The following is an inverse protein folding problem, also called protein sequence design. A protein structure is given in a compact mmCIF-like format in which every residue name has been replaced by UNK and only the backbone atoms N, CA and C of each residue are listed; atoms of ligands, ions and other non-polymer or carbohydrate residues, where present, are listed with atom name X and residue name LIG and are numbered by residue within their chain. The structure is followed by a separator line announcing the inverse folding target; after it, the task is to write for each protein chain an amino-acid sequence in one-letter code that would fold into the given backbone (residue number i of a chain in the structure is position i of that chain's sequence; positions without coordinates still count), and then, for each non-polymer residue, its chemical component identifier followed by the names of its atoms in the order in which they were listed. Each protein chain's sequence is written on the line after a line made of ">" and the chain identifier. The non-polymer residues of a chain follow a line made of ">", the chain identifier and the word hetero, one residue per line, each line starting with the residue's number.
data_IF_187341220447
#
_entry.id   IF_187341220447
#
_cell.length_a   1.000
_cell.length_b   1.000
_cell.length_c   1.000
_cell.angle_alpha   90.00
_cell.angle_beta   90.00
_cell.angle_gamma   90.00
#
_symmetry.space_group_name_H-M   'P 1'
#
loop_
_entity.id
_entity.type
_entity.pdbx_description
1 polymer ?
#
# COMPACT_ATOMS: atom_id res chain seq x y z
N UNK A 1 4.55 17.84 -3.50
CA UNK A 1 4.95 17.11 -4.03
C UNK A 1 5.54 15.90 -3.62
N UNK A 2 5.16 14.52 -4.10
CA UNK A 2 6.26 13.98 -2.91
C UNK A 2 7.85 14.09 -3.49
N UNK A 3 8.29 14.16 -2.24
CA UNK A 3 10.00 14.17 -2.46
C UNK A 3 10.32 12.80 -2.65
N UNK A 4 10.68 12.26 -3.41
CA UNK A 4 11.63 10.72 -4.05
C UNK A 4 13.24 11.14 -3.63
N UNK A 5 13.29 10.09 -3.14
CA UNK A 5 14.98 9.49 -2.94
C UNK A 5 16.03 9.80 -4.25
N UNK A 6 15.18 9.34 -5.35
CA UNK A 6 15.90 9.36 -6.26
C UNK A 6 16.09 11.01 -6.95
N UNK A 7 15.38 11.96 -6.46
CA UNK A 7 15.52 13.38 -6.99
C UNK A 7 16.75 13.97 -6.39
N UNK A 8 17.23 13.62 -5.22
CA UNK A 8 18.37 14.01 -4.50
C UNK A 8 19.48 14.27 -5.02
N UNK A 9 19.87 13.49 -5.98
CA UNK A 9 21.28 13.77 -6.62
C UNK A 9 21.14 14.76 -7.96
N UNK A 10 20.19 14.48 -8.25
CA UNK A 10 20.16 16.02 -9.37
C UNK A 10 19.45 17.35 -8.91
N UNK A 11 18.85 17.12 -7.92
CA UNK A 11 18.66 18.30 -6.93
C UNK A 11 20.30 19.09 -6.50
N UNK A 12 21.30 18.18 -6.27
CA UNK A 12 22.09 18.71 -5.21
C UNK A 12 23.04 18.77 -6.65
N UNK A 13 22.95 18.43 -7.92
CA UNK A 13 23.79 18.82 -9.29
C UNK A 13 23.23 20.42 -9.45
N UNK A 14 21.77 20.09 -9.74
CA UNK A 14 21.12 21.71 -9.72
C UNK A 14 21.84 22.65 -8.73
N UNK A 15 21.98 22.52 -7.40
CA UNK A 15 22.46 23.34 -6.44
C UNK A 15 23.70 23.72 -6.98
N UNK A 16 24.77 22.99 -7.03
CA UNK A 16 25.80 23.22 -7.59
C UNK A 16 26.28 24.53 -8.49
N UNK A 17 25.48 23.52 -9.98
CA UNK A 17 25.35 24.53 -11.22
C UNK A 17 24.71 26.30 -10.56
N UNK A 18 23.77 26.06 -9.58
CA UNK A 18 23.29 27.34 -9.49
C UNK A 18 24.29 28.33 -8.36
N UNK A 19 24.81 27.69 -7.61
CA UNK A 19 25.91 28.01 -6.89
C UNK A 19 27.05 28.89 -7.22
N UNK A 20 27.48 28.17 -8.55
CA UNK A 20 28.77 29.23 -9.51
C UNK A 20 28.01 29.85 -10.22
N UNK A 21 26.89 29.68 -10.91
CA UNK A 21 26.61 30.56 -11.18
C UNK A 21 25.84 32.11 -10.31
N UNK A 22 26.11 31.92 -9.42
CA UNK A 22 25.49 33.33 -8.08
C UNK A 22 26.93 33.50 -8.36
N UNK A 23 27.92 33.31 -7.59
CA UNK A 23 29.48 33.37 -7.84
C UNK A 23 30.44 34.40 -8.62
N UNK A 24 29.57 33.21 -9.97
CA UNK A 24 29.76 34.51 -11.46
C UNK A 24 29.35 35.59 -11.33
N UNK A 25 28.04 36.08 -10.77
CA UNK A 25 27.56 36.67 -11.03
C UNK A 25 27.69 38.26 -10.11
N UNK A 26 27.85 37.63 -8.53
CA UNK A 26 28.70 38.40 -7.61
C UNK A 26 29.74 38.87 -7.80
N UNK A 27 30.61 38.22 -8.44
CA UNK A 27 31.93 38.68 -8.80
C UNK A 27 32.13 39.42 -10.35
N UNK A 28 31.07 39.27 -11.32
CA UNK A 28 31.32 40.36 -12.63
C UNK A 28 30.33 42.08 -11.21
N UNK A 29 29.24 41.77 -10.78
CA UNK A 29 28.78 42.64 -9.64
C UNK A 29 29.91 43.20 -9.51
N UNK A 30 30.70 42.90 -8.46
CA UNK A 30 31.90 43.61 -7.75
C UNK A 30 32.86 44.12 -8.98
N UNK A 31 33.26 43.78 -9.43
CA UNK A 31 34.16 44.10 -10.70
C UNK A 31 34.04 45.20 -11.47
N UNK A 32 32.06 45.58 -11.33
CA UNK A 32 31.76 46.47 -12.54
C UNK A 32 31.93 46.22 -14.01
N UNK A 33 31.95 45.17 -14.40
CA UNK A 33 32.50 44.51 -15.61
C UNK A 33 31.07 43.90 -16.35
N UNK A 34 30.39 45.30 -16.89
CA UNK A 34 29.00 44.72 -17.68
C UNK A 34 29.30 44.70 -18.51
N UNK A 35 30.19 44.19 -19.66
CA UNK A 35 30.73 44.40 -21.20
C UNK A 35 30.92 42.89 -21.38
N UNK A 36 30.78 42.07 -20.64
CA UNK A 36 30.57 40.68 -20.75
C UNK A 36 28.79 40.23 -20.13
N UNK A 37 28.43 40.58 -19.38
CA UNK A 37 26.93 40.43 -19.22
C UNK A 37 25.75 41.10 -20.86
N UNK A 38 26.28 42.26 -21.64
CA UNK A 38 26.07 42.75 -22.42
C UNK A 38 26.53 41.50 -23.78
N UNK A 39 27.59 40.89 -23.76
CA UNK A 39 28.08 39.93 -25.22
C UNK A 39 26.76 38.92 -24.41
N UNK A 40 26.50 37.94 -23.16
CA UNK A 40 25.66 37.67 -23.24
C UNK A 40 24.31 37.22 -23.35
N UNK A 41 23.41 38.78 -23.10
CA UNK A 41 22.67 38.99 -23.76
C UNK A 41 22.52 39.34 -25.28
N UNK A 42 23.23 39.39 -25.65
CA UNK A 42 23.34 39.58 -27.36
C UNK A 42 23.43 38.22 -27.69
N UNK A 43 24.32 37.54 -27.07
CA UNK A 43 24.21 36.39 -27.64
C UNK A 43 23.13 35.38 -27.97
N UNK A 44 22.12 35.36 -26.02
CA UNK A 44 20.78 34.82 -26.07
C UNK A 44 19.22 35.14 -27.04
N UNK A 45 19.73 36.59 -27.19
CA UNK A 45 18.87 37.09 -28.23
C UNK A 45 18.57 37.11 -29.55
N UNK A 46 20.54 37.07 -30.06
CA UNK A 46 20.50 36.36 -30.96
C UNK A 46 20.74 35.06 -31.43
N UNK A 47 21.33 34.29 -30.47
CA UNK A 47 20.68 32.36 -30.89
C UNK A 47 20.27 31.99 -30.87
N UNK A 48 19.03 32.56 -29.68
CA UNK A 48 17.73 32.32 -29.53
C UNK A 48 16.63 32.83 -29.75
N UNK A 49 16.38 33.86 -29.13
CA UNK A 49 15.20 34.23 -29.41
C UNK A 49 14.79 34.96 -31.15
N UNK A 50 15.88 35.05 -31.49
CA UNK A 50 15.56 36.17 -33.10
C UNK A 50 15.33 34.43 -33.59
N UNK A 51 16.19 33.35 -33.53
CA UNK A 51 15.96 32.20 -33.91
C UNK A 51 14.78 31.32 -34.51
N UNK A 52 14.34 31.69 -32.80
CA UNK A 52 13.33 31.08 -32.38
C UNK A 52 12.33 31.59 -33.25
N UNK A 53 12.14 32.90 -33.00
CA UNK A 53 10.83 33.68 -33.57
C UNK A 53 11.00 34.05 -35.16
N UNK A 54 12.34 33.38 -35.65
CA UNK A 54 12.11 33.15 -37.19
C UNK A 54 11.64 31.76 -37.70
N UNK A 55 11.86 30.33 -36.81
CA UNK A 55 10.94 29.31 -36.89
C UNK A 55 9.92 29.23 -36.97
N UNK A 56 9.39 30.43 -35.52
CA UNK A 56 7.90 30.05 -35.62
C UNK A 56 7.05 31.19 -36.26
N UNK A 57 7.85 32.27 -36.98
CA UNK A 57 7.17 32.88 -38.37
C UNK A 57 6.80 31.62 -39.93
N UNK A 58 7.76 30.80 -39.66
CA UNK A 58 7.79 30.15 -40.72
C UNK A 58 6.84 28.98 -40.73
N UNK A 59 6.38 28.60 -39.26
CA UNK A 59 5.52 27.49 -39.13
C UNK A 59 4.20 28.06 -39.08
N UNK A 60 4.13 29.33 -38.54
CA UNK A 60 3.17 30.31 -38.85
C UNK A 60 2.79 30.20 -40.24
N UNK A 61 3.92 30.63 -40.56
CA UNK A 61 3.09 31.06 -42.27
C UNK A 61 2.46 29.23 -42.93
N UNK A 62 3.24 28.55 -43.14
CA UNK A 62 3.05 27.42 -43.78
C UNK A 62 1.82 26.71 -43.19
N UNK A 63 1.59 26.63 -42.02
CA UNK A 63 0.18 26.30 -41.44
C UNK A 63 -1.48 26.66 -41.76
N UNK A 64 -0.86 27.98 -41.74
CA UNK A 64 -1.58 29.27 -42.60
C UNK A 64 -2.22 28.98 -44.13
N UNK A 65 -0.89 28.36 -44.59
CA UNK A 65 -1.05 28.41 -46.22
C UNK A 65 -1.44 26.53 -46.25
N UNK A 66 -1.57 25.82 -45.45
CA UNK A 66 -1.72 24.52 -45.52
C UNK A 66 -3.24 24.46 -45.38
N UNK A 67 -4.26 25.12 -44.02
CA UNK A 67 -5.22 25.40 -43.78
C UNK A 67 -5.78 25.89 -44.76
N UNK A 68 -5.47 27.14 -45.80
CA UNK A 68 -6.54 27.31 -47.05
C UNK A 68 -6.25 26.80 -48.01
N UNK A 69 -5.50 25.51 -48.21
CA UNK A 69 -5.53 24.72 -49.47
C UNK A 69 -6.52 23.77 -48.80
N UNK A 70 -6.82 23.16 -47.95
CA UNK A 70 -7.63 22.41 -47.07
C UNK A 70 -8.65 22.74 -46.96
N UNK A 71 -9.08 24.13 -46.80
CA UNK A 71 -10.60 24.80 -46.93
C UNK A 71 -10.88 24.57 -48.28
N UNK A 72 -10.04 25.27 -49.16
CA UNK A 72 -10.02 24.86 -51.01
C UNK A 72 -10.91 23.56 -51.25
N UNK A 73 -9.52 22.63 -50.44
CA UNK A 73 -10.00 20.97 -50.98
C UNK A 73 -11.49 20.86 -50.72
N UNK A 74 -11.77 21.46 -48.94
CA UNK A 74 -13.29 20.98 -48.74
C UNK A 74 -14.40 21.34 -49.47
N UNK A 75 -14.05 22.71 -50.47
CA UNK A 75 -15.09 23.30 -51.10
C UNK A 75 -15.93 22.62 -51.80
N UNK A 76 -14.84 21.92 -52.78
CA UNK A 76 -14.95 21.11 -53.71
C UNK A 76 -16.03 20.17 -53.80
N UNK A 77 -17.11 20.27 -53.99
CA UNK A 77 -17.87 18.78 -54.46
C UNK A 77 -18.13 18.19 -56.09
N UNK A 78 -17.58 16.95 -55.99
CA UNK A 78 -17.68 16.51 -57.44
C UNK A 78 -19.13 15.90 -57.31
N UNK A 79 -20.12 16.23 -57.64
CA UNK A 79 -21.30 16.05 -58.30
C UNK A 79 -20.98 14.85 -59.65
N UNK A 80 -21.37 13.47 -59.40
CA UNK A 80 -21.62 12.44 -60.35
C UNK A 80 -23.35 12.06 -60.35
N UNK A 81 -24.03 12.29 -60.93
CA UNK A 81 -25.39 12.26 -61.05
C UNK A 81 -25.54 10.83 -62.32
N UNK A 82 -25.99 9.38 -61.62
CA UNK A 82 -26.64 8.59 -62.06
C UNK A 82 -27.28 8.74 -63.31
N UNK A 83 -28.76 9.23 -62.67
CA UNK A 83 -30.11 9.87 -63.17
C UNK A 83 -29.72 10.70 -64.61
N UNK A 84 -28.89 11.17 -64.34
CA UNK A 84 -28.36 12.01 -65.97
C UNK A 84 -27.98 11.12 -66.71
N UNK A 85 -26.91 10.24 -66.37
CA UNK A 85 -26.61 9.25 -67.59
C UNK A 85 -27.52 7.98 -67.27
N UNK A 86 -28.49 8.05 -66.95
CA UNK A 86 -29.59 6.99 -67.11
C UNK A 86 -30.81 7.97 -68.07
N UNK A 87 -30.84 9.13 -68.35
CA UNK A 87 -31.68 9.78 -68.96
C UNK A 87 -30.83 9.70 -70.36
N UNK A 88 -29.42 10.47 -70.69
CA UNK A 88 -28.66 10.09 -71.94
C UNK A 88 -28.85 8.19 -72.53
N UNK A 89 -29.21 7.37 -71.97
CA UNK A 89 -28.74 6.50 -72.43
C UNK A 89 -30.22 5.82 -72.82
N UNK A 90 -31.16 6.06 -72.09
CA UNK A 90 -33.01 6.35 -72.45
C UNK A 90 -32.93 7.38 -73.89
N UNK A 91 -32.99 8.29 -74.27
CA UNK A 91 -32.68 9.00 -75.28
C UNK A 91 -31.89 8.65 -76.79
N UNK A 92 -30.93 8.34 -76.54
CA UNK A 92 -30.15 7.77 -77.47
C UNK A 92 -31.11 6.18 -77.68
N UNK A 93 -31.70 5.73 -76.94
CA UNK A 93 -32.67 3.78 -77.45
C UNK A 93 -31.83 3.22 -77.26
N UNK A 94 -30.42 3.47 -76.09
CA UNK A 94 -29.92 1.93 -75.85
C UNK A 94 -30.33 1.58 -74.67
N UNK A 95 -30.69 0.31 -74.74
CA UNK A 95 -30.61 -0.86 -73.52
C UNK A 95 -29.29 -0.38 -72.12
N UNK A 96 -29.60 0.86 -71.04
CA UNK A 96 -28.79 0.25 -69.95
C UNK A 96 -28.43 -0.82 -69.42
N UNK A 97 -27.74 -1.94 -69.31
CA UNK A 97 -27.87 -3.00 -68.55
C UNK A 97 -28.07 -2.60 -67.72
N UNK A 98 -28.66 -3.76 -66.50
CA UNK A 98 -28.92 -3.57 -65.10
C UNK A 98 -27.58 -3.89 -64.66
N UNK A 99 -26.72 -4.59 -64.77
CA UNK A 99 -25.27 -4.95 -64.16
C UNK A 99 -24.35 -4.03 -64.34
N UNK A 100 -24.80 -2.62 -65.48
CA UNK A 100 -23.43 -1.87 -65.40
C UNK A 100 -25.03 -0.53 -64.34
N UNK A 101 -25.58 -0.27 -64.61
CA UNK A 101 -26.51 0.02 -63.56
C UNK A 101 -25.98 0.04 -62.31
N UNK A 102 -26.04 -1.06 -61.87
CA UNK A 102 -25.60 -2.19 -60.64
C UNK A 102 -24.30 -1.47 -60.46
N UNK A 103 -22.84 -1.74 -61.00
CA UNK A 103 -21.86 -1.30 -60.79
C UNK A 103 -21.32 0.28 -60.57
N UNK A 104 -22.28 0.97 -61.45
CA UNK A 104 -22.18 2.43 -61.14
C UNK A 104 -22.49 3.19 -59.91
N UNK A 105 -23.92 2.25 -59.90
CA UNK A 105 -24.25 2.64 -58.00
C UNK A 105 -23.69 2.40 -57.20
N UNK A 106 -22.61 1.16 -57.42
CA UNK A 106 -21.94 0.65 -56.42
C UNK A 106 -20.45 1.30 -56.52
N UNK A 107 -20.01 1.85 -57.37
CA UNK A 107 -18.80 3.19 -57.55
C UNK A 107 -19.17 4.48 -57.24
N UNK A 108 -20.40 4.85 -57.46
CA UNK A 108 -20.98 6.37 -56.84
C UNK A 108 -21.24 6.59 -55.06
N UNK A 109 -21.48 4.78 -54.85
CA UNK A 109 -21.63 4.63 -53.44
C UNK A 109 -20.01 4.56 -52.78
N UNK A 110 -19.50 3.76 -53.60
CA UNK A 110 -17.58 3.93 -53.08
C UNK A 110 -17.04 5.24 -52.83
N UNK A 111 -17.69 5.66 -54.33
CA UNK A 111 -16.84 7.35 -53.75
C UNK A 111 -17.19 8.27 -53.10
N UNK A 112 -18.65 8.07 -53.01
CA UNK A 112 -19.32 8.72 -51.40
C UNK A 112 -18.56 8.55 -50.09
N UNK A 113 -18.63 7.22 -49.95
CA UNK A 113 -17.65 6.73 -48.68
C UNK A 113 -15.84 7.07 -48.82
N UNK A 114 -15.45 7.19 -49.88
CA UNK A 114 -14.21 7.56 -50.27
C UNK A 114 -13.99 8.98 -49.49
N UNK A 115 -14.69 9.65 -50.22
CA UNK A 115 -15.00 11.29 -50.26
C UNK A 115 -15.61 11.98 -48.56
N UNK A 116 -16.01 10.92 -48.29
CA UNK A 116 -16.55 11.09 -46.96
C UNK A 116 -15.70 10.74 -45.86
N UNK A 117 -14.55 9.83 -45.91
CA UNK A 117 -13.39 9.56 -45.09
C UNK A 117 -12.59 10.30 -45.33
N UNK A 118 -12.43 11.19 -46.78
CA UNK A 118 -11.45 11.92 -46.99
C UNK A 118 -11.38 13.19 -46.31
N UNK A 119 -12.83 14.01 -46.37
CA UNK A 119 -13.14 15.50 -45.56
C UNK A 119 -12.87 14.62 -44.30
N UNK A 120 -13.28 13.93 -43.48
CA UNK A 120 -12.98 13.53 -42.41
C UNK A 120 -11.78 13.36 -41.54
N UNK A 121 -10.59 12.83 -42.77
CA UNK A 121 -9.53 13.22 -42.47
C UNK A 121 -8.96 14.93 -42.50
N UNK A 122 -9.33 15.31 -44.21
CA UNK A 122 -8.97 16.32 -43.91
C UNK A 122 -9.47 17.66 -42.95
N UNK A 123 -10.51 17.66 -42.08
CA UNK A 123 -11.26 18.14 -41.05
C UNK A 123 -10.31 18.03 -39.90
N UNK A 124 -10.34 17.07 -39.49
CA UNK A 124 -8.85 16.50 -38.26
C UNK A 124 -7.84 17.31 -38.84
N UNK A 125 -7.39 17.10 -40.00
CA UNK A 125 -6.29 17.70 -40.16
C UNK A 125 -6.00 19.07 -40.00
N UNK A 126 -6.93 20.38 -40.48
CA UNK A 126 -7.27 21.61 -40.26
C UNK A 126 -7.15 21.53 -38.99
N UNK A 127 -8.71 21.06 -37.99
CA UNK A 127 -8.23 21.65 -36.09
C UNK A 127 -6.73 21.09 -35.63
N UNK A 128 -6.09 20.02 -36.27
CA UNK A 128 -4.55 20.06 -35.52
C UNK A 128 -3.83 21.07 -36.12
N UNK A 129 -3.82 21.94 -37.35
CA UNK A 129 -3.27 23.14 -37.57
C UNK A 129 -3.74 23.60 -37.13
N UNK A 130 -4.95 24.33 -36.96
CA UNK A 130 -5.23 25.71 -36.11
C UNK A 130 -4.70 25.22 -34.81
N UNK A 131 -4.50 23.89 -34.08
CA UNK A 131 -4.38 24.14 -32.66
C UNK A 131 -2.56 24.77 -32.63
N UNK A 132 -1.98 23.74 -33.85
CA UNK A 132 -0.39 24.20 -33.57
C UNK A 132 -0.06 25.74 -33.90
N UNK A 133 -0.99 26.28 -34.71
CA UNK A 133 -1.31 27.66 -34.96
C UNK A 133 -0.97 28.59 -33.90
N UNK A 134 -2.43 28.54 -32.90
CA UNK A 134 -2.62 28.82 -31.87
C UNK A 134 -1.42 28.87 -30.81
N UNK A 135 -0.82 27.37 -30.56
CA UNK A 135 0.34 27.48 -29.89
C UNK A 135 1.30 28.37 -30.12
N UNK A 136 2.01 28.19 -31.52
CA UNK A 136 2.93 28.57 -32.19
C UNK A 136 2.89 30.39 -31.95
N UNK A 137 1.78 31.02 -31.95
CA UNK A 137 1.44 32.51 -31.82
C UNK A 137 1.48 33.13 -30.76
N UNK A 138 0.97 31.83 -29.93
CA UNK A 138 1.16 32.17 -27.93
C UNK A 138 2.73 32.15 -27.72
N UNK A 139 3.34 31.37 -28.27
CA UNK A 139 4.73 31.22 -27.71
C UNK A 139 5.51 32.38 -28.75
N UNK A 140 5.61 32.90 -29.44
CA UNK A 140 5.87 34.28 -30.52
C UNK A 140 5.81 35.24 -29.50
N UNK A 141 4.07 35.31 -29.14
CA UNK A 141 3.91 36.50 -28.31
C UNK A 141 5.05 36.55 -26.84
N UNK A 142 5.31 35.71 -26.48
CA UNK A 142 5.96 35.86 -25.38
C UNK A 142 7.46 36.15 -25.24
N UNK A 143 8.18 35.61 -26.90
CA UNK A 143 9.47 35.48 -27.12
C UNK A 143 9.39 37.36 -27.07
N UNK A 144 8.44 37.40 -28.16
CA UNK A 144 8.98 38.91 -28.25
C UNK A 144 8.99 39.81 -27.39
N UNK A 145 8.06 39.67 -25.81
CA UNK A 145 8.17 40.14 -24.85
C UNK A 145 9.19 40.03 -24.54
N UNK A 146 10.10 39.15 -24.54
CA UNK A 146 10.84 39.13 -23.86
C UNK A 146 12.64 39.93 -24.55
N UNK A 147 12.30 39.93 -25.92
CA UNK A 147 12.95 40.63 -26.83
C UNK A 147 13.47 41.82 -26.88
N UNK A 148 12.18 42.59 -26.28
CA UNK A 148 11.73 43.93 -25.98
C UNK A 148 12.47 44.07 -24.61
N UNK A 149 12.61 43.83 -23.78
CA UNK A 149 13.13 43.81 -22.34
C UNK A 149 14.48 43.51 -22.72
N UNK A 150 15.15 42.58 -23.32
CA UNK A 150 16.84 42.34 -23.58
C UNK A 150 16.92 43.66 -24.43
N UNK A 151 16.21 43.94 -25.89
CA UNK A 151 16.70 45.28 -26.22
C UNK A 151 16.51 46.38 -25.42
N UNK A 152 15.93 46.92 -24.20
CA UNK A 152 15.71 47.83 -23.15
C UNK A 152 16.59 48.22 -22.71
N UNK A 153 17.68 46.80 -21.78
CA UNK A 153 18.52 46.39 -21.05
C UNK A 153 20.11 47.43 -22.24
N UNK A 154 19.94 46.47 -23.64
CA UNK A 154 20.98 47.15 -24.80
C UNK A 154 21.25 48.50 -24.71
N UNK A 155 20.32 49.00 -24.81
CA UNK A 155 20.13 50.50 -24.84
C UNK A 155 19.87 51.70 -23.84
N UNK A 156 20.43 51.10 -22.54
CA UNK A 156 20.43 51.59 -22.06
C UNK A 156 22.00 52.44 -21.59
N UNK A 157 21.65 53.42 -21.47
CA UNK A 157 23.44 54.38 -21.72
C UNK A 157 24.00 54.42 -19.76
N UNK A 158 22.91 54.33 -19.10
CA UNK A 158 23.22 54.55 -17.92
C UNK A 158 23.93 53.24 -16.92
N UNK A 159 24.89 53.15 -16.40
CA UNK A 159 25.66 51.98 -16.27
C UNK A 159 25.01 51.62 -14.29
N UNK A 160 23.85 52.68 -13.69
CA UNK A 160 23.56 52.51 -12.65
C UNK A 160 22.39 51.45 -13.03
N UNK A 161 21.44 52.07 -14.10
CA UNK A 161 20.48 50.99 -14.42
C UNK A 161 20.89 49.45 -14.58
N UNK A 162 21.80 49.35 -15.16
CA UNK A 162 22.26 48.29 -15.72
C UNK A 162 22.63 46.76 -13.71
N UNK A 163 23.71 48.09 -13.42
CA UNK A 163 24.09 47.54 -12.15
C UNK A 163 22.71 47.29 -11.24
N UNK A 164 21.93 47.85 -11.20
CA UNK A 164 20.63 47.40 -10.81
C UNK A 164 19.94 46.05 -11.01
N UNK A 165 20.09 45.98 -12.38
CA UNK A 165 19.05 44.92 -13.23
C UNK A 165 20.26 43.65 -12.87
N UNK A 166 21.63 43.08 -12.87
CA UNK A 166 22.20 42.82 -12.30
C UNK A 166 22.10 41.98 -10.31
N UNK A 167 22.23 43.16 -9.76
CA UNK A 167 22.10 43.18 -8.39
C UNK A 167 20.42 42.54 -8.54
N UNK A 168 19.32 42.65 -9.13
CA UNK A 168 18.11 42.05 -9.17
C UNK A 168 18.49 40.35 -9.22
N UNK A 169 19.10 40.29 -10.31
CA UNK A 169 19.18 39.15 -10.91
C UNK A 169 19.79 37.71 -9.68
N UNK A 170 21.56 38.66 -9.12
CA UNK A 170 21.73 37.91 -7.92
C UNK A 170 20.69 37.49 -7.05
N UNK A 171 19.77 38.95 -6.61
CA UNK A 171 18.72 38.19 -5.64
C UNK A 171 17.95 37.55 -5.52
N UNK A 172 17.33 37.11 -7.07
CA UNK A 172 16.22 36.28 -7.41
C UNK A 172 17.06 35.16 -7.24
N UNK A 173 18.46 34.65 -7.96
CA UNK A 173 19.60 33.96 -8.12
C UNK A 173 19.43 32.92 -6.32
N UNK A 174 19.81 34.00 -5.56
CA UNK A 174 20.08 33.73 -3.92
C UNK A 174 18.95 33.25 -3.63
N UNK A 175 17.69 33.48 -4.21
CA UNK A 175 16.71 33.36 -2.97
C UNK A 175 15.88 32.05 -3.71
N UNK A 176 16.62 31.52 -4.99
CA UNK A 176 16.68 29.98 -5.38
C UNK A 176 17.35 28.79 -5.14
N UNK A 177 18.23 29.49 -4.86
CA UNK A 177 19.07 28.50 -3.86
C UNK A 177 19.03 28.54 -2.34
N UNK A 178 18.73 29.17 -1.57
CA UNK A 178 18.61 29.19 -0.24
C UNK A 178 16.95 28.22 -0.72
N UNK A 179 15.69 28.36 -1.12
CA UNK A 179 14.59 27.61 -1.61
C UNK A 179 15.04 25.96 -1.97
N UNK A 180 15.58 25.84 -2.78
CA UNK A 180 16.58 24.39 -3.60
C UNK A 180 17.15 23.89 -2.00
N UNK A 181 18.28 24.70 -1.51
CA UNK A 181 19.16 24.49 -0.01
C UNK A 181 18.36 23.74 0.85
N UNK A 182 16.76 24.48 1.12
CA UNK A 182 15.80 23.84 1.76
C UNK A 182 15.22 22.36 1.23
N UNK A 183 15.19 22.43 0.17
CA UNK A 183 14.49 21.52 -0.20
C UNK A 183 15.17 20.27 -0.48
N UNK A 184 16.63 20.34 -0.60
CA UNK A 184 17.75 19.03 -0.32
C UNK A 184 17.88 18.89 1.05
N UNK A 185 17.73 19.29 2.33
CA UNK A 185 17.77 19.37 3.65
C UNK A 185 16.75 18.26 3.69
N UNK A 186 15.73 18.27 3.19
CA UNK A 186 14.22 17.57 3.36
C UNK A 186 14.38 16.25 3.00
N UNK A 187 15.06 16.71 1.78
CA UNK A 187 15.27 15.30 0.98
C UNK A 187 16.32 14.34 1.11
N UNK A 188 17.45 15.00 2.00
CA UNK A 188 18.59 14.59 2.77
C UNK A 188 18.06 13.10 3.80
N UNK A 189 16.81 13.77 4.93
CA UNK A 189 15.72 13.67 5.95
C UNK A 189 15.28 12.46 5.02
N UNK A 190 14.49 12.37 4.27
CA UNK A 190 13.44 11.22 3.82
C UNK A 190 14.53 10.41 3.22
N UNK A 191 16.32 10.58 2.70
CA UNK A 191 16.58 9.33 2.63
C UNK A 191 17.20 8.58 3.46
N UNK A 192 17.55 9.37 4.63
CA UNK A 192 18.19 9.11 5.89
C UNK A 192 16.83 7.68 6.53
N UNK A 193 15.89 8.55 6.35
CA UNK A 193 14.95 7.57 7.41
C UNK A 193 14.63 6.20 6.43
N UNK A 194 14.10 6.68 5.05
CA UNK A 194 14.20 4.83 3.96
C UNK A 194 15.05 4.38 4.10
N UNK A 195 16.79 5.06 4.38
CA UNK A 195 18.26 3.49 4.81
C UNK A 195 17.44 3.17 6.43
N UNK A 196 17.07 4.22 7.28
CA UNK A 196 16.29 2.89 8.57
C UNK A 196 15.52 2.39 8.50
N UNK A 197 14.48 2.61 7.89
CA UNK A 197 13.28 1.58 7.54
C UNK A 197 14.21 0.02 7.19
N UNK A 198 15.16 0.35 5.47
CA UNK A 198 15.31 -0.93 4.92
C UNK A 198 16.67 -1.70 5.93
N UNK A 199 17.24 -0.58 6.97
CA UNK A 199 17.61 -1.65 8.04
C UNK A 199 16.86 -2.36 8.83
N UNK A 200 16.03 -1.92 9.60
CA UNK A 200 14.46 -2.14 10.63
C UNK A 200 13.94 -3.38 9.49
N UNK A 201 13.96 -3.49 8.40
CA UNK A 201 13.04 -4.32 7.64
C UNK A 201 13.95 -5.57 7.53
N UNK A 202 15.55 -5.92 7.15
CA UNK A 202 16.32 -6.50 7.59
C UNK A 202 16.81 -7.29 9.05
N UNK A 203 16.58 -6.43 9.65
CA UNK A 203 16.54 -7.30 11.27
C UNK A 203 15.45 -7.47 11.56
N UNK A 204 14.02 -7.53 11.20
CA UNK A 204 13.07 -7.94 11.40
C UNK A 204 13.06 -9.43 10.30
N UNK A 205 13.78 -9.23 9.06
CA UNK A 205 13.47 -10.81 8.35
C UNK A 205 14.22 -11.43 9.32
N UNK A 206 15.89 -11.12 9.81
CA UNK A 206 16.62 -12.32 10.27
C UNK A 206 16.20 -12.39 12.08
N UNK A 207 15.00 -11.55 13.02
CA UNK A 207 14.46 -12.70 13.65
C UNK A 207 13.57 -13.31 13.58
N UNK A 208 12.49 -12.96 12.15
CA UNK A 208 11.94 -13.74 11.59
C UNK A 208 12.04 -15.06 11.65
N UNK A 209 13.52 -15.54 10.60
CA UNK A 209 13.65 -16.71 10.46
C UNK A 209 15.34 -17.13 11.72
N UNK A 210 15.24 -16.26 12.51
CA UNK A 210 15.41 -17.17 13.94
C UNK A 210 14.44 -18.20 14.30
N UNK A 211 13.34 -17.00 14.32
CA UNK A 211 11.64 -17.88 15.40
C UNK A 211 11.53 -19.61 14.22
N UNK A 212 11.78 -19.02 13.01
CA UNK A 212 11.21 -20.20 12.14
C UNK A 212 12.24 -21.50 12.33
N UNK A 213 13.41 -20.97 12.87
CA UNK A 213 14.96 -22.24 13.07
C UNK A 213 14.11 -22.91 14.35
N UNK A 214 13.82 -22.01 15.41
CA UNK A 214 12.95 -22.25 16.45
C UNK A 214 12.29 -23.28 16.37
N UNK A 215 11.34 -23.18 15.73
CA UNK A 215 10.04 -24.14 15.60
C UNK A 215 10.17 -25.81 15.11
N UNK A 216 11.18 -25.46 13.90
CA UNK A 216 11.92 -26.83 13.26
C UNK A 216 13.00 -27.66 14.18
N UNK A 217 13.30 -27.37 15.12
CA UNK A 217 13.81 -27.89 16.62
C UNK A 217 13.07 -28.19 17.65
N UNK A 218 11.97 -28.83 17.85
CA UNK A 218 11.29 -28.78 19.35
C UNK A 218 12.43 -29.26 20.57
N UNK A 219 11.85 -27.79 21.13
CA UNK A 219 12.79 -28.24 22.67
C UNK A 219 12.37 -29.66 23.63
N UNK A 220 12.84 -30.45 24.35
CA UNK A 220 12.83 -31.30 25.07
C UNK A 220 11.66 -30.98 26.42
N UNK A 221 11.63 -29.63 26.02
CA UNK A 221 10.38 -28.64 27.45
C UNK A 221 8.86 -29.16 26.37
N UNK A 222 9.15 -28.59 25.10
CA UNK A 222 8.15 -28.45 24.31
C UNK A 222 7.94 -30.32 23.94
N UNK A 223 8.42 -31.06 23.87
CA UNK A 223 7.82 -32.42 23.55
C UNK A 223 7.68 -33.13 24.94
N UNK A 224 8.05 -32.45 26.06
CA UNK A 224 8.08 -33.39 27.60
C UNK A 224 6.19 -32.58 27.27
N UNK A 225 6.05 -31.08 27.32
CA UNK A 225 4.51 -30.67 27.53
C UNK A 225 3.80 -31.08 26.50
N UNK A 226 4.13 -31.52 25.18
CA UNK A 226 2.85 -31.85 24.28
C UNK A 226 2.69 -33.49 24.55
N UNK A 227 3.64 -34.50 24.83
CA UNK A 227 2.78 -35.56 25.74
C UNK A 227 2.27 -35.69 26.86
N UNK A 228 2.61 -34.72 27.80
CA UNK A 228 1.46 -35.06 29.12
C UNK A 228 0.51 -34.39 28.47
N UNK A 229 0.10 -32.97 27.73
CA UNK A 229 -0.84 -32.23 27.51
C UNK A 229 -1.85 -33.39 26.96
N UNK A 230 -1.37 -33.96 25.67
CA UNK A 230 -1.83 -34.90 24.82
C UNK A 230 -2.53 -36.56 26.22
N UNK A 231 -1.63 -36.83 26.94
CA UNK A 231 -1.67 -37.52 27.91
C UNK A 231 -3.40 -37.52 28.81
N UNK A 232 -3.19 -36.23 28.84
CA UNK A 232 -4.38 -35.41 29.84
C UNK A 232 -5.42 -35.49 29.24
N UNK A 233 -5.57 -34.78 28.04
CA UNK A 233 -6.99 -34.72 26.83
C UNK A 233 -6.90 -35.78 26.50
N UNK A 234 -6.30 -37.09 26.12
CA UNK A 234 -6.87 -38.28 26.26
C UNK A 234 -7.88 -39.17 27.58
N UNK A 235 -7.06 -38.84 28.82
CA UNK A 235 -7.75 -39.43 29.56
C UNK A 235 -8.84 -38.66 30.29
N UNK A 236 -9.13 -37.64 30.21
CA UNK A 236 -10.40 -36.52 30.29
C UNK A 236 -11.29 -36.32 29.37
N UNK A 237 -10.94 -35.89 27.66
CA UNK A 237 -11.78 -36.08 27.19
C UNK A 237 -11.60 -36.59 25.94
N UNK A 238 -10.91 -38.01 26.31
CA UNK A 238 -11.06 -38.89 25.23
C UNK A 238 -10.70 -38.50 23.80
N UNK A 239 -9.60 -37.40 23.47
CA UNK A 239 -9.36 -36.79 22.38
C UNK A 239 -7.80 -36.81 22.48
N UNK A 240 -7.23 -37.10 21.36
CA UNK A 240 -5.75 -36.35 21.05
C UNK A 240 -5.81 -34.41 21.69
N UNK A 241 -4.57 -34.46 22.34
CA UNK A 241 -4.62 -32.87 22.85
C UNK A 241 -3.34 -32.54 21.36
N UNK A 242 -3.55 -31.64 20.56
CA UNK A 242 -2.47 -31.07 19.83
C UNK A 242 -1.91 -29.74 20.63
N UNK A 243 -0.80 -29.23 20.88
CA UNK A 243 0.00 -28.35 21.09
C UNK A 243 0.51 -27.82 20.14
N UNK A 244 0.76 -27.05 19.43
CA UNK A 244 1.87 -26.80 18.23
C UNK A 244 1.96 -24.67 18.06
N UNK A 245 3.02 -24.43 18.04
CA UNK A 245 3.44 -23.37 17.53
C UNK A 245 3.66 -22.56 16.55
N UNK A 246 3.51 -21.85 15.76
CA UNK A 246 3.26 -21.38 14.34
C UNK A 246 3.63 -19.67 13.95
N UNK A 247 3.61 -19.79 13.37
CA UNK A 247 4.21 -18.41 12.66
C UNK A 247 2.81 -17.77 11.81
N UNK A 248 2.44 -16.34 12.67
CA UNK A 248 1.22 -16.20 12.08
C UNK A 248 1.57 -15.08 10.97
N UNK A 249 0.68 -14.13 9.86
CA UNK A 249 0.43 -13.84 8.98
C UNK A 249 1.27 -12.43 9.09
N UNK A 250 1.72 -11.94 10.52
CA UNK A 250 2.51 -10.39 10.47
C UNK A 250 3.62 -11.45 11.27
N UNK A 251 4.39 -12.52 11.07
CA UNK A 251 5.38 -13.08 10.93
C UNK A 251 5.84 -13.33 12.71
N UNK A 252 4.96 -12.70 13.70
CA UNK A 252 5.32 -13.47 14.86
C UNK A 252 4.58 -14.64 15.31
N UNK A 253 5.11 -15.28 16.17
CA UNK A 253 4.72 -16.81 17.15
C UNK A 253 3.91 -16.40 17.78
N UNK A 254 3.10 -17.96 17.62
CA UNK A 254 2.03 -17.89 17.95
C UNK A 254 1.39 -19.38 18.30
N UNK A 255 0.53 -20.17 18.96
CA UNK A 255 0.02 -21.41 19.33
C UNK A 255 -1.12 -21.59 19.27
N UNK A 256 -1.23 -22.70 18.99
CA UNK A 256 -2.56 -23.54 18.18
C UNK A 256 -2.77 -24.87 19.32
N UNK A 257 -3.69 -24.61 20.22
CA UNK A 257 -4.45 -26.17 20.65
C UNK A 257 -5.56 -26.38 19.56
N UNK A 258 -5.89 -28.22 19.59
CA UNK A 258 -6.51 -28.63 18.86
C UNK A 258 -6.68 -29.96 19.40
N UNK A 259 -7.76 -30.52 19.02
CA UNK A 259 -8.18 -31.63 19.62
C UNK A 259 -8.50 -32.56 18.40
N UNK A 260 -7.84 -34.00 18.23
CA UNK A 260 -8.25 -34.94 17.75
C UNK A 260 -9.34 -35.91 17.84
N UNK A 261 -10.26 -36.74 17.03
CA UNK A 261 -10.76 -37.90 18.00
C UNK A 261 -9.83 -38.72 17.83
N UNK A 262 -10.17 -39.62 18.76
CA UNK A 262 -8.52 -40.47 19.00
C UNK A 262 -8.85 -41.87 18.13
N UNK A 263 -7.84 -42.06 17.75
CA UNK A 263 -7.49 -43.18 16.35
C UNK A 263 -8.25 -42.64 15.25
N UNK A 264 -8.50 -41.52 14.70
CA UNK A 264 -8.35 -40.75 13.89
C UNK A 264 -7.34 -39.74 12.94
N UNK A 265 -6.36 -39.85 12.59
CA UNK A 265 -5.63 -38.87 12.43
C UNK A 265 -5.95 -37.81 11.48
N UNK A 266 -5.50 -36.69 12.12
CA UNK A 266 -6.18 -35.45 10.82
C UNK A 266 -7.59 -35.25 10.61
N UNK A 267 -8.41 -35.60 11.83
CA UNK A 267 -9.80 -35.20 11.85
C UNK A 267 -9.71 -34.16 13.22
N UNK A 268 -10.10 -32.51 12.78
CA UNK A 268 -10.44 -32.03 13.96
C UNK A 268 -11.66 -31.63 14.25
N UNK A 269 -12.17 -32.11 15.88
CA UNK A 269 -12.80 -32.11 16.42
C UNK A 269 -13.60 -31.01 17.10
N UNK A 270 -14.99 -30.65 16.43
CA UNK A 270 -15.75 -28.89 16.63
C UNK A 270 -15.78 -28.80 17.75
N UNK A 271 -15.71 -29.66 19.06
CA UNK A 271 -15.93 -29.41 20.35
C UNK A 271 -14.94 -28.88 21.26
N UNK A 272 -14.12 -28.21 20.60
CA UNK A 272 -13.02 -27.28 21.19
C UNK A 272 -13.87 -25.91 21.46
N UNK A 273 -14.75 -25.47 20.17
CA UNK A 273 -15.69 -24.52 20.24
C UNK A 273 -16.45 -24.69 21.73
N UNK A 274 -16.84 -25.04 22.27
CA UNK A 274 -17.92 -25.41 23.36
C UNK A 274 -17.07 -24.12 24.76
N UNK A 275 -17.71 -23.34 24.93
CA UNK A 275 -17.25 -22.52 26.40
C UNK A 275 -17.17 -23.36 27.63
N UNK A 276 -17.70 -24.70 28.19
CA UNK A 276 -17.25 -25.78 28.98
C UNK A 276 -16.20 -26.24 28.84
N UNK A 277 -16.05 -27.14 27.00
CA UNK A 277 -15.14 -27.86 27.00
C UNK A 277 -14.00 -27.53 26.93
N UNK A 278 -13.78 -25.70 26.43
CA UNK A 278 -12.62 -24.57 26.74
C UNK A 278 -12.00 -24.26 27.75
N UNK A 279 -13.09 -24.53 28.95
CA UNK A 279 -12.42 -23.93 30.38
C UNK A 279 -11.61 -24.99 30.84
N UNK A 280 -12.20 -26.59 30.65
CA UNK A 280 -11.30 -27.86 31.12
C UNK A 280 -10.21 -27.78 29.92
N UNK A 281 -9.88 -27.93 28.83
CA UNK A 281 -9.02 -27.50 28.01
C UNK A 281 -8.18 -26.87 28.68
N UNK A 282 -8.33 -25.66 29.21
CA UNK A 282 -7.21 -24.66 30.13
C UNK A 282 -6.85 -25.31 30.86
N UNK A 283 -7.43 -25.94 32.02
CA UNK A 283 -7.28 -26.32 32.94
C UNK A 283 -5.94 -27.43 32.96
N UNK A 284 -6.10 -28.51 31.68
CA UNK A 284 -5.25 -29.40 31.64
C UNK A 284 -4.32 -28.83 30.84
N UNK A 285 -3.84 -28.00 30.31
CA UNK A 285 -2.90 -27.00 30.07
C UNK A 285 -2.43 -26.66 31.07
N UNK A 286 -2.88 -25.58 32.10
CA UNK A 286 -2.34 -25.45 33.52
C UNK A 286 -1.35 -26.26 34.07
N UNK A 287 -2.50 -27.76 33.93
CA UNK A 287 -1.76 -29.26 34.89
C UNK A 287 -0.41 -29.87 34.43
N UNK A 288 -0.48 -29.93 32.91
CA UNK A 288 0.64 -30.20 32.07
C UNK A 288 1.52 -29.34 32.19
N UNK A 289 2.36 -27.84 32.34
CA UNK A 289 2.70 -26.95 32.17
C UNK A 289 3.60 -26.77 33.90
N UNK A 290 2.92 -26.99 34.74
CA UNK A 290 2.58 -27.22 36.17
C UNK A 290 4.06 -28.49 36.48
N UNK A 291 3.91 -29.36 35.71
CA UNK A 291 4.10 -31.05 35.52
C UNK A 291 5.51 -30.58 35.07
N UNK A 292 5.39 -30.17 33.66
CA UNK A 292 7.13 -30.43 32.95
C UNK A 292 7.71 -28.86 33.97
N UNK A 293 7.42 -28.26 35.16
CA UNK A 293 8.37 -27.72 35.24
C UNK A 293 8.43 -28.15 37.26
N UNK A 294 7.68 -28.87 37.32
CA UNK A 294 7.76 -29.16 38.71
C UNK A 294 8.93 -29.69 39.57
N UNK A 295 9.86 -29.75 39.05
CA UNK A 295 11.56 -29.68 39.18
C UNK A 295 12.47 -28.44 39.63
N UNK A 296 11.72 -27.50 38.73
CA UNK A 296 12.58 -26.27 38.68
C UNK A 296 11.62 -24.80 39.61
N UNK A 297 12.26 -23.71 39.90
CA UNK A 297 11.62 -22.79 40.88
C UNK A 297 10.54 -21.80 39.53
N UNK A 298 9.35 -22.57 39.60
CA UNK A 298 8.32 -22.02 38.83
C UNK A 298 7.49 -21.99 39.40
N UNK A 299 5.96 -22.11 39.03
CA UNK A 299 4.55 -21.93 40.23
C UNK A 299 4.30 -23.42 40.33
N UNK A 300 4.26 -23.80 42.19
CA UNK A 300 3.61 -25.21 42.05
C UNK A 300 2.47 -25.11 42.97
N UNK A 301 1.81 -24.03 42.33
CA UNK A 301 0.15 -24.31 42.86
C UNK A 301 -0.75 -23.65 41.37
N UNK A 302 -1.99 -24.00 41.48
CA UNK A 302 -2.98 -23.35 40.44
C UNK A 302 -4.36 -23.20 41.14
N UNK A 303 -5.20 -22.30 40.90
CA UNK A 303 -6.24 -21.80 41.25
C UNK A 303 -7.38 -22.16 40.07
N UNK A 304 -8.45 -22.72 40.07
CA UNK A 304 -9.96 -22.61 38.99
C UNK A 304 -10.82 -22.42 39.82
N UNK A 305 -12.06 -21.23 39.26
CA UNK A 305 -13.01 -21.08 40.01
C UNK A 305 -14.04 -21.97 38.53
N UNK A 306 -14.79 -22.17 39.56
CA UNK A 306 -16.05 -23.11 39.00
C UNK A 306 -15.97 -23.87 37.88
N UNK A 307 -14.49 -24.59 38.12
CA UNK A 307 -14.36 -25.87 37.79
C UNK A 307 -15.40 -26.73 37.19
N UNK A 308 -16.21 -27.44 37.85
CA UNK A 308 -17.53 -27.99 37.22
C UNK A 308 -19.00 -27.54 37.13
N UNK A 309 -18.64 -26.19 36.45
CA UNK A 309 -20.11 -26.02 36.05
C UNK A 309 -20.25 -26.64 34.72
N UNK A 310 -21.41 -26.31 34.25
CA UNK A 310 -22.15 -27.34 32.93
C UNK A 310 -21.22 -28.30 32.75
N UNK A 311 -20.34 -29.06 33.40
CA UNK A 311 -19.76 -30.47 32.68
C UNK A 311 -20.34 -31.52 32.99
N UNK A 312 -20.27 -33.06 32.04
CA UNK A 312 -20.51 -33.91 32.22
C UNK A 312 -20.09 -35.12 33.56
N UNK A 313 -20.40 -35.46 34.34
CA UNK A 313 -19.77 -35.95 35.38
C UNK A 313 -19.02 -37.02 35.39
N UNK A 314 -19.16 -37.79 34.10
CA UNK A 314 -17.66 -38.96 33.61
C UNK A 314 -16.21 -38.00 33.33
N UNK A 315 -16.31 -36.20 33.10
CA UNK A 315 -15.96 -35.77 32.28
C UNK A 315 -14.99 -34.61 34.14
N UNK A 316 -15.65 -34.54 34.83
CA UNK A 316 -15.43 -34.06 36.23
C UNK A 316 -14.93 -35.27 36.87
N UNK A 317 -15.20 -36.27 36.71
CA UNK A 317 -14.46 -37.59 37.89
C UNK A 317 -13.08 -37.74 37.10
N UNK A 318 -12.90 -38.33 35.63
CA UNK A 318 -11.28 -38.25 35.02
C UNK A 318 -10.79 -36.75 35.36
N UNK A 319 -11.53 -35.88 35.41
CA UNK A 319 -10.29 -34.91 35.79
C UNK A 319 -9.66 -34.64 37.52
N UNK A 320 -10.42 -34.99 38.38
CA UNK A 320 -10.32 -35.65 39.61
C UNK A 320 -9.38 -36.41 39.48
N UNK A 321 -9.20 -37.53 39.00
CA UNK A 321 -8.38 -38.38 38.85
C UNK A 321 -6.97 -38.05 38.41
N UNK A 322 -6.94 -37.32 37.62
CA UNK A 322 -5.45 -36.67 36.84
C UNK A 322 -5.10 -35.61 38.22
N UNK A 323 -5.66 -34.94 38.58
CA UNK A 323 -5.48 -33.70 39.62
C UNK A 323 -4.75 -34.46 40.79
N UNK A 324 -6.03 -35.53 41.50
CA UNK A 324 -5.59 -36.50 42.77
C UNK A 324 -3.80 -37.20 42.30
N UNK A 325 -4.10 -37.29 41.47
CA UNK A 325 -2.60 -38.25 40.71
C UNK A 325 -1.48 -36.94 40.59
N UNK A 326 -1.46 -36.02 40.33
CA UNK A 326 -0.85 -35.22 40.45
C UNK A 326 0.12 -34.34 41.48
N UNK A 327 -0.83 -33.88 42.44
CA UNK A 327 -1.01 -33.67 43.88
C UNK A 327 -0.30 -34.71 44.68
N UNK A 328 -0.16 -36.02 44.10
CA UNK A 328 -0.39 -37.37 44.99
C UNK A 328 1.23 -37.46 45.41
N UNK A 329 2.09 -36.74 44.82
CA UNK A 329 3.66 -36.60 44.65
C UNK A 329 4.45 -35.09 45.01
N UNK A 330 3.34 -34.99 46.23
CA UNK A 330 3.71 -33.57 47.20
C UNK A 330 3.81 -32.51 46.09
N UNK A 331 4.28 -31.95 45.53
CA UNK A 331 5.14 -30.99 44.64
C UNK A 331 4.16 -29.64 44.18
N UNK A 332 2.88 -30.45 44.22
CA UNK A 332 1.99 -29.38 43.54
C UNK A 332 0.45 -29.65 44.86
N UNK A 333 0.26 -27.81 44.89
CA UNK A 333 -0.94 -27.22 45.34
C UNK A 333 -2.40 -27.02 44.24
N UNK A 334 -3.07 -27.81 44.49
CA UNK A 334 -4.39 -27.70 43.12
C UNK A 334 -5.82 -27.16 44.06
N UNK A 335 -5.62 -25.51 43.71
CA UNK A 335 -7.16 -25.48 44.64
C UNK A 335 -8.03 -25.11 43.13
N UNK A 336 -9.57 -25.24 43.73
CA UNK A 336 -10.54 -25.19 43.20
C UNK A 336 -11.70 -25.02 43.68
N UNK A 337 -12.92 -24.16 43.20
CA UNK A 337 -14.09 -23.74 43.87
C UNK A 337 -15.13 -24.48 43.43
N UNK A 338 -16.04 -25.15 44.25
CA UNK A 338 -17.30 -25.58 43.67
C UNK A 338 -18.24 -25.31 44.12
N UNK A 339 -19.47 -25.12 43.64
CA UNK A 339 -21.00 -25.07 44.59
C UNK A 339 -21.50 -26.51 44.66
N UNK A 340 -22.23 -26.44 45.33
CA UNK A 340 -22.75 -28.36 45.76
C UNK A 340 -23.32 -28.77 44.78
N UNK A 341 -24.03 -27.71 43.62
CA UNK A 341 -24.93 -28.34 42.41
C UNK A 341 -24.25 -28.74 41.28
N UNK A 342 -23.21 -28.35 41.31
CA UNK A 342 -22.28 -28.88 40.60
C UNK A 342 -20.85 -30.13 40.98
N UNK A 343 -21.08 -30.56 42.24
CA UNK A 343 -20.71 -32.13 42.50
C UNK A 343 -20.87 -33.09 41.78
N UNK A 344 -19.87 -33.93 40.82
CA UNK A 344 -19.58 -34.90 40.13
C UNK A 344 -20.62 -36.20 40.85
N UNK A 345 -21.78 -36.84 40.37
CA UNK A 345 -22.09 -37.72 40.61
C UNK A 345 -22.07 -39.11 40.00
N UNK A 346 -22.26 -40.40 41.14
CA UNK A 346 -21.67 -41.63 40.18
C UNK A 346 -22.36 -42.55 39.83
N UNK A 347 -22.20 -43.50 38.56
CA UNK A 347 -23.24 -43.99 37.69
C UNK A 347 -24.53 -44.41 38.53
N UNK A 348 -25.05 -44.51 39.83
CA UNK A 348 -26.06 -44.70 40.28
C UNK A 348 -26.81 -43.32 40.55
N UNK A 349 -26.31 -41.97 40.52
CA UNK A 349 -26.89 -40.60 40.00
C UNK A 349 -26.62 -39.89 42.19
N UNK A 350 -25.31 -40.93 42.57
CA UNK A 350 -24.73 -40.39 44.21
C UNK A 350 -23.86 -39.32 43.75
N UNK A 351 -23.71 -38.31 44.82
CA UNK A 351 -23.19 -36.99 44.98
C UNK A 351 -21.89 -37.64 45.41
N UNK A 352 -20.60 -37.88 44.55
CA UNK A 352 -19.14 -37.95 44.68
C UNK A 352 -18.65 -36.81 46.09
N UNK A 353 -18.77 -36.55 47.04
CA UNK A 353 -18.17 -36.08 48.06
C UNK A 353 -16.60 -35.91 47.77
N UNK A 354 -15.93 -34.85 48.13
CA UNK A 354 -14.45 -34.39 48.67
C UNK A 354 -14.49 -35.26 50.13
N UNK A 355 -13.27 -35.16 50.17
CA UNK A 355 -13.00 -36.00 51.60
C UNK A 355 -12.59 -34.73 52.31
N UNK A 356 -12.69 -34.80 53.68
CA UNK A 356 -13.30 -33.65 54.70
C UNK A 356 -11.24 -33.14 54.65
N UNK A 357 -9.97 -34.08 54.73
CA UNK A 357 -8.67 -33.00 54.58
C UNK A 357 -8.52 -32.66 53.00
N UNK A 358 -9.77 -32.63 52.02
CA UNK A 358 -9.46 -32.38 50.38
C UNK A 358 -10.45 -30.83 50.78
N UNK A 359 -11.22 -30.40 51.75
CA UNK A 359 -11.80 -29.34 52.26
C UNK A 359 -11.02 -28.15 52.85
N UNK A 360 -10.54 -27.23 52.04
CA UNK A 360 -9.65 -25.78 52.93
C UNK A 360 -10.95 -24.56 53.43
N UNK A 361 -12.23 -24.81 52.95
CA UNK A 361 -13.34 -23.90 53.57
C UNK A 361 -14.80 -24.46 52.85
N UNK A 362 -15.76 -24.30 53.48
CA UNK A 362 -17.12 -24.52 53.17
C UNK A 362 -17.58 -22.95 53.29
N UNK A 363 -18.08 -22.36 52.40
CA UNK A 363 -19.02 -21.24 52.46
C UNK A 363 -20.12 -21.42 52.44
N UNK A 364 -21.37 -20.95 52.67
CA UNK A 364 -22.87 -20.32 52.72
C UNK A 364 -23.45 -19.29 53.47
N UNK A 365 -24.76 -19.30 52.64
CA UNK A 365 -25.92 -17.91 52.81
C UNK A 365 -26.03 -17.78 54.20
N UNK A 366 -26.03 -18.77 55.31
CA UNK A 366 -26.18 -18.62 56.51
C UNK A 366 -25.93 -17.34 57.38
N UNK A 367 -25.17 -16.94 56.77
CA UNK A 367 -24.77 -15.93 58.14
C UNK A 367 -23.33 -14.83 57.35
N UNK A 368 -22.63 -13.91 58.15
CA UNK A 368 -21.58 -13.12 58.05
C UNK A 368 -20.46 -14.48 57.98
N UNK A 369 -20.70 -14.90 59.25
CA UNK A 369 -19.68 -16.69 59.22
C UNK A 369 -19.69 -17.44 58.05
N UNK A 370 -20.23 -17.85 57.43
CA UNK A 370 -20.18 -18.60 56.18
C UNK A 370 -19.89 -18.13 55.01
N UNK A 371 -19.46 -16.42 54.84
CA UNK A 371 -19.03 -15.57 53.78
C UNK A 371 -17.36 -15.47 53.70
N UNK A 372 -16.97 -15.80 52.42
CA UNK A 372 -15.41 -15.45 52.40
C UNK A 372 -14.76 -14.46 53.44
N UNK A 373 -15.39 -12.73 52.85
CA UNK A 373 -14.63 -11.94 53.94
C UNK A 373 -15.26 -11.61 55.26
N UNK A 374 -16.20 -12.99 55.62
CA UNK A 374 -17.29 -12.50 57.08
C UNK A 374 -17.72 -10.83 57.11
N UNK A 375 -18.05 -10.39 56.61
CA UNK A 375 -19.36 -9.34 56.21
C UNK A 375 -20.21 -9.14 55.88
N UNK A 376 -21.30 -8.33 56.16
CA UNK A 376 -22.95 -7.93 56.27
C UNK A 376 -22.81 -8.19 54.17
N UNK A 377 -24.16 -7.83 54.45
CA UNK A 377 -24.35 -7.76 52.78
C UNK A 377 -24.59 -6.40 52.83
N UNK A 378 -23.89 -6.04 51.38
CA UNK A 378 -24.37 -4.42 50.71
C UNK A 378 -25.65 -4.11 50.96
#
# INVERSE_FOLDING_TARGET
>A
MQFKEEDLPKLTAELGVLHQHVEDLEGQLDAFQFDDKERRIMRELVETIEDEIASLNQHIYDARYDIGQIDSSLSHKDKFDLNEVQSIFDEAQLHFPTQLKKQYGELVEFKKKVTQERNAALRKRRKDLEQELSEAEGRKTLLDARRVERLKVLRSTDTFDKFKALQKDVTEQKAQLVYLGEQRKKLEAVAETARQVREAERDRGRVVDEIKAMLEKPTVVYERFARIFNEYCQKVLNHEGMFFFHINSNNNLDYKISLGLAGQKGVASSQGEGTSYKKLICALFDLALLQVYEDIPFFHFVYHDGMFEALDDRKKLAFLEVVRHQVSHRKLQYIMTVIASDLPRDAKGRVVAFADDEIVLRLDDSGQAGRLFKVAEF
#
